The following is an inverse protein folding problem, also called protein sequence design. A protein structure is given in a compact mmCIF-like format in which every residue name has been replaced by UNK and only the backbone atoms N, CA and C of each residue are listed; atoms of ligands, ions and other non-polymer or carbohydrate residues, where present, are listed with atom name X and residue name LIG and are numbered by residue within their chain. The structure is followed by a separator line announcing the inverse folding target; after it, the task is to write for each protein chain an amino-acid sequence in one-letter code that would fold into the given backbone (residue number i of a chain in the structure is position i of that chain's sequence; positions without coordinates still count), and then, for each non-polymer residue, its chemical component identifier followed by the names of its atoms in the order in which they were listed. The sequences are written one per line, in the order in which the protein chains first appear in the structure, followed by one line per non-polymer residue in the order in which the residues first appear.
data_IF_946785667334
#
_entry.id   IF_946785667334
#
_cell.length_a   1.000
_cell.length_b   1.000
_cell.length_c   1.000
_cell.angle_alpha   90.00
_cell.angle_beta   90.00
_cell.angle_gamma   90.00
#
_symmetry.space_group_name_H-M   'P 1'
#
loop_
_entity.id
_entity.type
_entity.pdbx_description
1 polymer ?
#
# COMPACT_ATOMS: atom_id res chain seq x y z
N UNK A 1 11.44 6.04 -18.74
CA UNK A 1 10.28 5.89 -19.37
C UNK A 1 9.34 4.97 -19.79
N UNK A 2 9.69 4.29 -21.02
CA UNK A 2 9.18 3.12 -21.92
C UNK A 2 8.96 1.87 -20.93
N UNK A 3 10.07 1.38 -19.84
CA UNK A 3 10.33 0.54 -19.37
C UNK A 3 9.01 0.32 -17.90
N UNK A 4 9.00 1.90 -17.38
CA UNK A 4 7.97 1.84 -16.12
C UNK A 4 6.36 2.17 -16.56
N UNK A 5 6.51 2.58 -18.20
CA UNK A 5 4.79 2.48 -18.62
C UNK A 5 4.25 1.23 -19.04
N UNK A 6 5.58 0.19 -19.73
CA UNK A 6 5.16 -1.27 -19.24
C UNK A 6 4.62 -2.19 -18.35
N UNK A 7 5.46 -1.82 -16.81
CA UNK A 7 5.09 -2.13 -15.83
C UNK A 7 3.66 -1.81 -14.94
N UNK A 8 3.69 -0.39 -15.53
CA UNK A 8 2.33 0.48 -15.11
C UNK A 8 1.49 -0.64 -15.85
N UNK A 9 1.57 -1.29 -17.27
CA UNK A 9 0.26 -2.20 -18.20
C UNK A 9 -0.09 -3.13 -17.48
N UNK A 10 1.16 -3.42 -17.15
CA UNK A 10 0.95 -4.95 -16.60
C UNK A 10 0.13 -5.07 -14.97
N UNK A 11 0.45 -4.34 -13.92
CA UNK A 11 0.32 -4.19 -12.87
C UNK A 11 -1.54 -3.39 -12.88
N UNK A 12 -1.51 -2.64 -14.24
CA UNK A 12 -2.92 -2.24 -13.99
C UNK A 12 -3.76 -3.43 -14.44
N UNK A 13 -4.02 -4.27 -14.63
CA UNK A 13 -4.38 -5.39 -15.00
C UNK A 13 -4.52 -6.55 -14.20
N UNK A 14 -4.07 -6.46 -12.57
CA UNK A 14 -3.77 -7.06 -11.53
C UNK A 14 -5.65 -7.31 -11.16
N UNK A 15 -6.04 -8.88 -11.02
CA UNK A 15 -7.38 -9.04 -10.79
C UNK A 15 -8.10 -8.41 -9.96
N UNK A 16 -7.02 -7.53 -8.93
CA UNK A 16 -7.37 -6.66 -7.76
C UNK A 16 -6.29 -5.81 -7.13
N UNK A 17 -6.16 -4.87 -7.74
CA UNK A 17 -5.25 -3.77 -7.66
C UNK A 17 -5.11 -2.70 -6.30
N UNK A 18 -3.69 -2.79 -5.75
CA UNK A 18 -3.60 -1.87 -4.88
C UNK A 18 -2.46 -1.12 -4.72
N UNK A 19 -2.64 0.73 -4.53
CA UNK A 19 -2.10 1.78 -4.92
C UNK A 19 -1.94 2.13 -3.72
N UNK A 20 -0.85 1.86 -3.27
CA UNK A 20 0.19 2.54 -1.93
C UNK A 20 1.01 3.75 -2.21
N UNK A 21 0.38 4.66 -1.37
CA UNK A 21 1.86 5.77 -1.57
C UNK A 21 2.12 6.29 -0.07
N UNK A 22 3.03 6.91 0.27
CA UNK A 22 3.44 7.39 1.42
C UNK A 22 2.79 9.24 0.62
N UNK A 23 2.68 9.89 1.32
CA UNK A 23 2.38 11.34 1.37
C UNK A 23 3.62 12.57 1.62
N UNK A 24 4.17 12.45 2.42
CA UNK A 24 5.14 13.37 2.21
C UNK A 24 6.18 13.24 1.12
N UNK A 25 6.93 14.27 0.12
CA UNK A 25 7.80 14.05 -0.97
C UNK A 25 7.37 13.12 -1.76
N UNK A 26 6.15 12.25 -1.82
CA UNK A 26 5.44 11.61 -2.82
C UNK A 26 4.20 12.20 -3.74
N UNK A 27 3.02 12.47 -2.33
CA UNK A 27 2.05 12.87 -2.87
C UNK A 27 1.73 14.84 -2.59
N UNK A 28 2.99 15.21 -1.74
CA UNK A 28 2.85 16.56 -1.17
C UNK A 28 4.73 16.95 -1.06
N UNK A 29 5.15 18.01 -1.89
CA UNK A 29 5.99 18.75 -1.67
C UNK A 29 6.87 18.71 -0.17
N UNK A 30 7.96 17.97 -0.05
CA UNK A 30 8.53 18.19 0.90
C UNK A 30 9.12 19.63 1.06
N UNK A 31 8.68 20.45 1.94
CA UNK A 31 8.62 22.07 2.66
C UNK A 31 9.26 22.08 3.84
N UNK A 32 10.22 23.27 4.08
CA UNK A 32 11.06 23.25 5.11
C UNK A 32 9.97 23.34 6.52
N UNK A 33 8.41 23.86 6.47
CA UNK A 33 7.28 23.91 7.27
C UNK A 33 6.40 22.42 6.91
N UNK A 34 6.25 21.39 7.94
CA UNK A 34 5.54 20.08 7.06
C UNK A 34 3.96 20.57 7.27
N UNK A 35 3.62 21.82 8.16
CA UNK A 35 2.32 22.24 8.08
C UNK A 35 1.71 23.12 7.12
N UNK A 36 2.65 23.43 6.07
CA UNK A 36 2.22 24.10 4.30
C UNK A 36 2.32 23.04 3.33
N UNK A 37 2.75 21.84 3.47
CA UNK A 37 2.77 20.69 2.54
C UNK A 37 1.53 20.54 2.39
N UNK A 38 0.93 21.01 1.25
CA UNK A 38 -0.51 20.88 0.03
C UNK A 38 -0.17 19.38 -0.61
N UNK A 39 -0.67 18.43 -0.64
CA UNK A 39 -1.02 17.46 -1.77
C UNK A 39 -0.93 18.21 -3.33
N UNK A 40 -0.43 17.34 -4.13
CA UNK A 40 -0.46 17.97 -5.88
C UNK A 40 -2.33 17.42 -6.01
N UNK A 41 -2.86 18.83 -6.42
CA UNK A 41 -4.32 17.96 -6.78
C UNK A 41 -4.46 17.27 -8.14
N UNK A 42 -3.53 16.83 -8.72
CA UNK A 42 -3.84 16.39 -9.85
C UNK A 42 -3.59 14.91 -9.49
N UNK A 43 -2.52 14.84 -8.52
CA UNK A 43 -2.61 13.44 -7.61
C UNK A 43 -3.76 12.76 -6.92
N UNK A 44 -4.16 13.92 -5.83
CA UNK A 44 -5.48 13.46 -5.14
C UNK A 44 -6.83 13.40 -5.84
N UNK A 45 -7.01 13.60 -7.26
CA UNK A 45 -7.84 13.76 -8.32
C UNK A 45 -7.58 11.86 -8.80
N UNK A 46 -6.16 12.05 -8.67
CA UNK A 46 -5.97 10.51 -9.29
C UNK A 46 -6.26 9.20 -8.61
N UNK A 47 -6.43 10.09 -6.94
CA UNK A 47 -6.59 8.90 -6.23
C UNK A 47 -8.24 8.83 -6.12
N UNK A 48 -8.50 9.84 -6.38
CA UNK A 48 -9.96 9.89 -5.80
C UNK A 48 -10.85 8.90 -6.86
N UNK A 49 -10.16 9.07 -8.21
CA UNK A 49 -10.97 8.03 -9.30
C UNK A 49 -10.52 6.43 -8.83
N UNK A 50 -9.71 6.57 -8.48
CA UNK A 50 -9.26 5.08 -7.46
C UNK A 50 -10.18 4.48 -6.96
N UNK A 51 -10.39 5.34 -5.82
CA UNK A 51 -10.96 5.12 -4.74
C UNK A 51 -12.66 4.45 -5.23
N UNK A 52 -13.31 4.92 -6.21
CA UNK A 52 -14.21 4.83 -6.88
C UNK A 52 -14.54 3.74 -7.50
N UNK A 53 -12.92 2.83 -7.83
CA UNK A 53 -12.86 2.54 -8.92
C UNK A 53 -13.04 0.66 -8.99
N UNK A 54 -13.96 -0.21 -9.40
CA UNK A 54 -14.16 -1.68 -9.09
C UNK A 54 -12.85 -2.07 -8.97
N UNK A 55 -12.42 -2.96 -8.18
CA UNK A 55 -11.35 -4.08 -7.89
C UNK A 55 -10.12 -3.09 -7.64
N UNK A 56 -9.97 -2.04 -6.94
CA UNK A 56 -9.86 -1.40 -6.88
C UNK A 56 -9.01 -0.25 -5.70
N UNK A 57 -8.14 -0.90 -4.85
CA UNK A 57 -7.89 0.34 -3.68
C UNK A 57 -7.02 1.24 -3.75
N UNK A 58 -7.04 1.97 -2.54
CA UNK A 58 -5.90 2.95 -2.36
C UNK A 58 -5.86 2.72 -1.11
N UNK A 59 -4.29 2.63 -0.45
CA UNK A 59 -3.77 2.88 0.54
C UNK A 59 -2.94 4.09 1.12
N UNK A 60 -2.82 4.53 1.88
CA UNK A 60 -1.48 6.22 2.27
C UNK A 60 -1.26 5.15 3.47
N UNK A 61 0.21 5.54 3.48
CA UNK A 61 0.93 5.32 4.74
C UNK A 61 2.10 6.00 4.75
N UNK A 62 1.85 6.54 5.88
CA UNK A 62 3.02 8.10 6.10
C UNK A 62 2.94 8.14 7.50
N UNK A 63 4.35 8.84 7.64
CA UNK A 63 4.88 9.06 9.16
C UNK A 63 4.24 10.11 9.85
N UNK A 64 3.09 10.71 9.04
CA UNK A 64 2.20 11.52 9.95
C UNK A 64 1.06 11.02 10.79
N UNK A 65 0.70 12.24 11.60
CA UNK A 65 -0.35 11.33 11.95
C UNK A 65 -1.52 11.10 11.47
N UNK A 66 -2.74 10.36 11.84
CA UNK A 66 -3.94 9.64 11.25
C UNK A 66 -4.71 10.80 11.00
N UNK A 67 -4.49 12.23 12.33
CA UNK A 67 -5.66 13.23 11.85
C UNK A 67 -4.95 14.49 11.20
N UNK A 68 -3.42 14.38 10.81
CA UNK A 68 -3.07 15.57 9.87
C UNK A 68 -3.36 14.87 8.73
N UNK A 69 -3.42 13.50 8.65
CA UNK A 69 -2.94 12.93 6.76
C UNK A 69 -4.97 12.85 6.81
N UNK A 70 -5.96 12.92 7.65
CA UNK A 70 -7.16 12.87 7.13
C UNK A 70 -7.44 14.78 6.67
N UNK A 71 -7.12 15.40 7.63
CA UNK A 71 -6.96 16.75 7.08
C UNK A 71 -6.56 16.89 5.52
N UNK A 72 -5.54 16.39 5.65
CA UNK A 72 -4.65 16.73 3.86
C UNK A 72 -5.43 15.99 2.86
N UNK A 73 -5.52 15.05 3.28
CA UNK A 73 -6.67 14.47 1.92
C UNK A 73 -8.09 14.68 1.45
N UNK A 74 -8.22 16.06 2.45
CA UNK A 74 -9.83 16.40 1.78
C UNK A 74 -10.69 15.72 2.14
N UNK A 75 -11.38 15.51 0.68
CA UNK A 75 -12.71 14.52 0.44
C UNK A 75 -11.92 12.94 0.15
N UNK A 76 -11.00 12.97 -0.17
CA UNK A 76 -10.55 12.04 -0.44
C UNK A 76 -10.53 10.69 0.94
N UNK A 77 -11.34 9.43 0.25
CA UNK A 77 -11.55 8.45 1.33
C UNK A 77 -10.97 7.32 0.62
N UNK A 78 -9.44 7.11 1.05
CA UNK A 78 -8.71 5.66 0.68
C UNK A 78 -9.51 4.17 1.67
N UNK A 79 -9.44 3.42 0.80
CA UNK A 79 -9.50 2.17 1.83
C UNK A 79 -8.81 1.75 2.74
N UNK A 80 -7.53 1.99 2.73
CA UNK A 80 -6.48 2.03 3.76
C UNK A 80 -5.76 3.73 4.10
N UNK A 81 -5.47 3.79 5.41
CA UNK A 81 -5.06 4.97 6.38
C UNK A 81 -4.24 4.49 7.25
N UNK A 82 -2.75 4.63 7.46
CA UNK A 82 -2.06 4.37 8.25
C UNK A 82 -1.34 5.71 8.12
N UNK A 83 -0.94 6.31 9.83
CA UNK A 83 -0.21 7.45 10.41
C UNK A 83 0.94 6.69 11.20
N UNK A 84 1.90 7.54 11.40
CA UNK A 84 2.77 7.35 12.48
C UNK A 84 3.55 6.02 12.01
N UNK A 85 4.04 5.89 11.10
CA UNK A 85 4.80 4.68 10.45
C UNK A 85 3.65 3.37 10.50
N UNK A 86 2.64 3.11 10.68
CA UNK A 86 1.52 2.19 10.65
C UNK A 86 1.15 2.10 12.29
N UNK A 87 1.68 2.98 13.19
CA UNK A 87 1.43 2.87 14.47
C UNK A 87 -0.11 2.96 14.62
N UNK A 88 -0.43 3.96 13.33
CA UNK A 88 -1.99 4.38 13.82
C UNK A 88 -2.77 3.68 12.63
N UNK A 89 -3.95 3.08 12.87
CA UNK A 89 -4.38 2.72 11.46
C UNK A 89 -6.04 2.90 11.46
N UNK A 90 -6.37 3.49 10.59
CA UNK A 90 -7.87 3.83 10.55
C UNK A 90 -8.78 2.84 11.07
N UNK A 91 -9.48 3.04 11.58
CA UNK A 91 -10.52 2.18 12.90
C UNK A 91 -10.64 1.42 13.34
N UNK A 92 -8.92 1.87 13.66
CA UNK A 92 -8.51 0.59 15.18
C UNK A 92 -7.80 1.61 15.85
N UNK A 93 -7.25 2.93 15.56
CA UNK A 93 -7.01 4.02 16.19
C UNK A 93 -5.28 3.21 16.90
N UNK A 94 -4.79 4.25 17.67
CA UNK A 94 -3.73 3.82 18.00
C UNK A 94 -3.88 3.24 19.91
N UNK A 95 -3.45 2.65 19.79
CA UNK A 95 -3.76 1.07 21.39
C UNK A 95 -2.41 1.11 21.82
N UNK A 96 -1.86 2.10 22.75
CA UNK A 96 -0.18 1.80 23.26
C UNK A 96 -1.00 1.19 24.85
N UNK A 97 -0.08 0.44 25.53
CA UNK A 97 -0.19 -0.96 26.88
C UNK A 97 0.21 0.05 27.87
N UNK A 98 -0.17 0.28 28.92
CA UNK A 98 -0.13 1.02 29.74
C UNK A 98 1.71 1.12 29.93
N UNK A 99 2.83 0.37 30.31
CA UNK A 99 4.11 0.23 29.80
C UNK A 99 4.76 1.12 28.65
N UNK A 100 3.98 1.21 27.52
CA UNK A 100 4.22 2.19 26.12
C UNK A 100 3.86 3.51 26.64
N UNK A 101 2.62 3.36 27.21
CA UNK A 101 2.30 4.96 27.73
C UNK A 101 3.68 5.76 28.81
N UNK A 102 4.03 4.93 29.60
CA UNK A 102 4.54 5.36 30.65
C UNK A 102 6.11 5.59 29.90
N UNK A 103 6.49 4.66 29.05
CA UNK A 103 7.69 4.69 28.36
C UNK A 103 7.95 5.97 27.55
N UNK A 104 6.87 6.19 26.94
CA UNK A 104 6.08 7.83 25.38
C UNK A 104 6.51 8.65 26.49
N UNK A 105 5.66 8.73 27.77
CA UNK A 105 6.05 9.81 28.71
C UNK A 105 7.14 10.52 29.54
N UNK A 106 8.26 9.37 29.36
CA UNK A 106 9.36 9.39 29.67
C UNK A 106 10.35 9.69 28.85
N UNK A 107 9.94 9.19 27.30
CA UNK A 107 10.84 9.31 25.89
C UNK A 107 10.63 10.94 25.63
N UNK A 108 9.31 11.84 26.28
CA UNK A 108 9.15 13.21 25.71
C UNK A 108 9.69 14.17 26.72
N UNK A 109 10.01 13.43 27.77
CA UNK A 109 10.64 14.51 29.32
C UNK A 109 12.10 14.27 29.07
N UNK A 110 12.94 12.96 28.43
CA UNK A 110 14.07 13.12 28.16
C UNK A 110 14.77 13.92 27.28
N UNK A 111 13.61 13.67 26.23
CA UNK A 111 14.14 14.39 24.74
C UNK A 111 13.83 15.66 24.78
N UNK A 112 12.91 16.26 25.65
CA UNK A 112 12.43 17.55 25.12
C UNK A 112 13.37 18.12 26.27
N UNK A 113 13.89 17.56 27.35
CA UNK A 113 14.91 18.39 27.86
C UNK A 113 16.20 18.54 27.31
N UNK A 114 16.84 17.63 26.46
CA UNK A 114 17.62 17.61 25.67
C UNK A 114 17.53 18.65 24.61
N UNK A 115 17.05 18.77 24.18
CA UNK A 115 16.38 19.92 23.18
C UNK A 115 16.41 20.99 23.33
N UNK A 116 15.81 21.06 24.71
CA UNK A 116 15.66 22.60 25.63
C UNK A 116 17.28 23.28 25.82
N UNK A 117 18.73 22.13 26.37
CA UNK A 117 19.93 22.48 26.71
C UNK A 117 20.59 22.58 25.26
N UNK A 118 19.98 22.27 24.01
CA UNK A 118 21.41 22.40 22.62
C UNK A 118 20.56 22.99 21.77
N UNK A 119 21.31 24.21 21.57
CA UNK A 119 21.13 25.27 20.34
C UNK A 119 20.74 24.49 18.96
N UNK A 120 19.94 24.68 18.60
CA UNK A 120 19.64 24.15 16.89
C UNK A 120 18.95 22.43 17.21
N UNK A 121 18.56 22.15 18.28
CA UNK A 121 18.15 21.19 18.50
C UNK A 121 16.60 20.98 18.73
N UNK A 122 15.72 20.04 18.19
CA UNK A 122 14.01 20.32 18.29
C UNK A 122 14.01 18.66 18.66
N UNK A 123 12.86 18.78 19.92
CA UNK A 123 12.23 17.44 19.93
C UNK A 123 10.47 17.71 19.56
N UNK A 124 10.48 16.64 18.68
CA UNK A 124 9.09 16.67 17.75
C UNK A 124 8.31 15.19 18.91
N UNK A 125 7.12 15.11 19.23
CA UNK A 125 6.05 14.81 20.28
C UNK A 125 5.38 13.76 19.36
N UNK A 126 5.28 12.87 18.41
CA UNK A 126 4.10 11.58 17.69
C UNK A 126 3.61 11.04 18.61
N UNK A 127 2.29 10.37 18.27
CA UNK A 127 1.31 10.05 19.09
C UNK A 127 2.22 8.57 19.59
N UNK A 128 3.12 8.13 19.15
CA UNK A 128 3.77 6.52 19.44
C UNK A 128 5.45 7.23 19.61
N UNK A 129 5.79 7.92 19.43
CA UNK A 129 7.05 8.06 19.37
C UNK A 129 7.81 9.51 20.11
N UNK A 130 8.87 9.40 19.94
CA UNK A 130 9.42 11.10 19.80
C UNK A 130 11.19 11.22 18.81
N UNK A 131 10.82 12.36 18.15
CA UNK A 131 11.79 12.80 17.03
C UNK A 131 12.57 13.86 17.55
N UNK A 132 14.06 13.32 17.45
CA UNK A 132 15.29 14.16 18.13
C UNK A 132 15.52 14.73 16.78
N UNK A 133 15.47 15.91 16.22
CA UNK A 133 15.94 17.10 15.24
C UNK A 133 17.10 17.45 15.24
N UNK A 134 17.83 17.29 14.92
CA UNK A 134 19.87 17.96 14.92
C UNK A 134 19.79 19.01 13.74
N UNK A 135 19.37 18.30 12.65
CA UNK A 135 20.34 19.19 11.73
C UNK A 135 20.41 20.99 11.63
N UNK A 136 20.26 21.51 12.41
CA UNK A 136 20.19 22.71 12.52
C UNK A 136 21.14 23.35 13.74
N UNK A 137 21.77 22.34 14.48
CA UNK A 137 22.51 22.94 15.70
C UNK A 137 23.83 22.30 14.68
N UNK A 138 24.96 22.94 15.63
CA UNK A 138 26.61 22.76 15.11
C UNK A 138 26.79 20.69 15.15
N UNK A 139 27.56 20.40 14.41
CA UNK A 139 27.56 19.14 13.86
C UNK A 139 28.11 18.30 15.39
N UNK A 140 29.12 19.32 16.40
CA UNK A 140 29.42 18.01 17.44
C UNK A 140 28.24 18.49 18.09
N UNK A 141 27.76 19.73 18.77
CA UNK A 141 26.71 19.64 19.47
C UNK A 141 25.53 18.65 19.20
N UNK A 142 24.99 18.92 17.85
CA UNK A 142 23.81 17.70 17.46
C UNK A 142 23.94 16.13 17.66
N UNK A 143 25.20 15.88 17.16
CA UNK A 143 26.02 14.53 17.50
C UNK A 143 26.46 14.14 19.19
N UNK A 144 26.42 14.87 19.95
CA UNK A 144 26.20 14.43 21.48
C UNK A 144 25.05 14.63 21.77
N UNK A 145 24.31 15.52 21.58
CA UNK A 145 22.85 15.61 22.20
C UNK A 145 22.21 14.36 21.62
N UNK A 146 22.70 14.03 20.25
CA UNK A 146 21.96 12.66 19.79
C UNK A 146 22.06 11.30 21.05
N UNK A 147 23.80 11.18 20.61
CA UNK A 147 24.23 10.32 21.61
C UNK A 147 23.51 9.60 23.13
N UNK A 148 23.53 11.04 23.42
CA UNK A 148 22.95 11.74 24.85
C UNK A 148 21.42 10.83 24.86
N UNK A 149 20.39 11.19 23.88
CA UNK A 149 19.51 10.85 23.67
C UNK A 149 19.55 9.30 24.18
N UNK A 150 20.39 9.10 22.77
CA UNK A 150 20.47 7.29 22.65
C UNK A 150 20.67 6.51 24.04
N UNK A 151 21.99 7.06 24.74
CA UNK A 151 22.18 6.41 26.08
C UNK A 151 20.96 6.25 27.20
N UNK A 152 20.36 7.70 26.88
CA UNK A 152 19.33 7.61 28.72
C UNK A 152 18.01 6.75 27.85
N UNK A 153 17.80 7.25 27.10
CA UNK A 153 16.62 6.02 26.35
C UNK A 153 16.70 4.68 25.94
N UNK A 154 18.07 4.10 25.72
CA UNK A 154 18.02 2.64 25.76
C UNK A 154 17.42 2.35 26.31
N UNK A 155 17.60 2.69 28.11
CA UNK A 155 17.03 1.76 29.07
C UNK A 155 15.71 1.65 29.05
N UNK A 156 14.81 2.72 28.51
CA UNK A 156 13.46 2.26 28.79
C UNK A 156 12.68 0.77 28.21
N UNK A 157 11.86 0.38 28.61
CA UNK A 157 11.31 -0.75 28.25
C UNK A 157 10.22 -0.65 26.90
N UNK A 158 10.42 -1.55 26.28
CA UNK A 158 9.99 -1.53 24.87
C UNK A 158 10.04 0.00 23.72
N UNK A 159 11.02 0.34 24.23
CA UNK A 159 11.68 1.51 23.11
C UNK A 159 12.85 1.16 22.18
N UNK A 160 12.33 1.19 20.70
CA UNK A 160 12.90 0.98 19.59
C UNK A 160 13.53 2.22 18.86
N UNK A 161 14.93 2.65 18.49
CA UNK A 161 15.83 3.50 18.27
C UNK A 161 15.65 3.38 16.57
N UNK A 162 15.73 4.39 16.08
CA UNK A 162 15.69 4.58 14.56
C UNK A 162 16.51 5.55 14.16
N UNK A 163 17.75 5.25 13.20
CA UNK A 163 18.68 6.81 12.77
C UNK A 163 18.31 6.55 11.38
N UNK A 164 18.31 8.17 11.79
CA UNK A 164 18.15 9.09 10.13
C UNK A 164 18.90 9.83 10.24
N UNK A 165 18.62 10.88 8.43
CA UNK A 165 19.47 11.56 8.69
C UNK A 165 19.51 13.11 9.12
N UNK A 166 20.70 13.33 10.26
CA UNK A 166 20.42 14.38 10.94
C UNK A 166 19.16 14.32 11.93
N UNK A 167 18.33 12.91 12.32
CA UNK A 167 17.51 12.82 13.30
C UNK A 167 17.89 11.72 13.77
N UNK A 168 17.09 11.52 15.06
CA UNK A 168 16.74 10.18 15.59
C UNK A 168 15.44 10.04 15.88
N UNK A 169 15.01 8.94 15.96
CA UNK A 169 13.81 8.61 16.44
C UNK A 169 13.25 7.93 17.52
N UNK A 170 12.74 7.48 18.78
CA UNK A 170 12.39 6.64 19.93
C UNK A 170 10.59 6.48 19.72
N UNK A 171 10.41 5.35 19.78
CA UNK A 171 8.99 4.33 19.13
C UNK A 171 8.47 3.49 20.36
N UNK A 172 7.65 3.66 20.77
CA UNK A 172 6.97 2.55 22.38
C UNK A 172 6.47 1.35 21.44
N UNK A 173 6.30 1.63 20.19
CA UNK A 173 5.34 1.02 19.06
C UNK A 173 6.15 0.64 17.90
N UNK A 174 7.39 -0.14 17.57
CA UNK A 174 7.49 -0.49 16.11
C UNK A 174 6.88 -0.54 15.12
N UNK A 175 6.71 0.21 14.28
CA UNK A 175 5.66 -0.03 13.01
C UNK A 175 6.75 0.24 12.01
N UNK A 176 6.72 -0.52 10.89
CA UNK A 176 7.23 -0.34 9.40
C UNK A 176 6.32 -0.24 8.73
N UNK A 177 6.98 0.74 7.43
CA UNK A 177 5.65 0.50 6.48
C UNK A 177 5.57 -0.60 6.01
N UNK A 178 6.32 -1.56 6.06
CA UNK A 178 6.48 -2.88 5.55
C UNK A 178 5.37 -3.90 5.89
N UNK A 179 5.22 -3.72 7.22
CA UNK A 179 4.16 -4.56 7.51
C UNK A 179 3.18 -3.90 7.61
N UNK A 180 2.75 -2.78 7.51
CA UNK A 180 1.89 -2.02 7.21
C UNK A 180 1.05 -1.92 5.67
N UNK A 181 1.83 -2.41 4.67
CA UNK A 181 1.73 -2.97 3.48
C UNK A 181 1.29 -4.01 2.97
N UNK A 182 1.54 -4.72 4.48
CA UNK A 182 0.93 -6.22 4.47
C UNK A 182 -0.37 -6.26 4.94
N UNK A 183 -0.39 -5.99 5.76
CA UNK A 183 -2.03 -5.48 6.48
C UNK A 183 -2.24 -4.83 5.57
N UNK A 184 -2.41 -4.21 5.17
CA UNK A 184 -3.10 -3.49 4.17
C UNK A 184 -3.74 -4.38 2.63
N UNK A 185 -2.15 -4.72 2.10
CA UNK A 185 -2.61 -6.13 1.13
C UNK A 185 -3.72 -7.37 1.27
N UNK A 186 -3.30 -7.84 2.45
CA UNK A 186 -4.45 -8.96 3.62
C UNK A 186 -6.01 -8.18 3.32
N UNK A 187 -6.55 -7.33 3.96
CA UNK A 187 -7.42 -6.61 4.10
C UNK A 187 -8.01 -5.70 2.49
N UNK A 188 -7.48 -5.32 1.93
CA UNK A 188 -8.05 -5.49 0.58
C UNK A 188 -7.95 -6.73 -0.30
N UNK A 189 -7.19 -7.67 -0.05
CA UNK A 189 -7.59 -8.59 -0.60
C UNK A 189 -6.50 -8.41 -2.28
N UNK A 190 -5.72 -7.74 -2.16
CA UNK A 190 -4.96 -7.38 -3.08
C UNK A 190 -4.13 -8.20 -4.08
N UNK A 191 -4.08 -8.49 -5.08
CA UNK A 191 -3.61 -9.72 -5.86
C UNK A 191 -2.42 -9.05 -6.58
N UNK A 192 -2.21 -7.82 -6.88
CA UNK A 192 -0.83 -6.79 -7.25
C UNK A 192 -1.24 -5.15 -6.19
N UNK A 193 -0.48 -4.87 -6.14
CA UNK A 193 0.69 -3.95 -5.24
C UNK A 193 1.28 -2.91 -6.30
N UNK A 194 1.20 -1.96 -6.20
CA UNK A 194 2.13 -0.38 -6.55
C UNK A 194 2.23 0.33 -5.12
N UNK A 195 3.88 0.58 -5.04
CA UNK A 195 4.19 1.21 -3.84
C UNK A 195 4.71 1.89 -3.97
N UNK A 196 4.59 3.71 -3.75
CA UNK A 196 5.01 4.69 -4.26
C UNK A 196 5.35 5.78 -3.20
N UNK A 197 7.02 6.06 -2.90
CA UNK A 197 7.71 6.50 -2.11
C UNK A 197 8.91 7.00 -2.12
N UNK A 198 9.48 8.06 -1.16
CA UNK A 198 10.59 9.05 -1.56
C UNK A 198 11.55 8.85 -0.59
N UNK A 199 11.60 8.56 0.81
CA UNK A 199 11.98 8.24 1.38
C UNK A 199 12.85 6.66 1.91
N UNK A 200 13.93 6.69 3.28
CA UNK A 200 14.64 5.39 3.98
C UNK A 200 13.72 4.81 4.25
N UNK A 201 12.27 5.33 4.95
CA UNK A 201 11.18 4.22 5.72
C UNK A 201 10.43 3.74 4.24
N UNK A 202 9.97 4.05 3.85
CA UNK A 202 9.78 3.73 2.03
C UNK A 202 10.29 2.48 1.40
N UNK A 203 11.92 2.24 1.79
CA UNK A 203 12.70 0.88 1.55
C UNK A 203 12.13 -0.07 2.47
N UNK A 204 11.44 -0.44 3.59
CA UNK A 204 10.65 -1.24 4.11
C UNK A 204 9.69 -1.97 3.79
N UNK A 205 8.62 -1.08 2.90
CA UNK A 205 7.52 -0.83 1.79
C UNK A 205 8.34 -1.73 0.80
N UNK A 206 9.33 -1.33 0.07
CA UNK A 206 9.58 -1.86 -1.08
C UNK A 206 10.12 -3.26 -0.85
N UNK A 207 10.64 -3.54 0.25
CA UNK A 207 11.14 -5.41 0.53
C UNK A 207 10.13 -6.14 0.71
N UNK A 208 8.83 -5.07 1.00
CA UNK A 208 7.82 -6.47 1.69
C UNK A 208 7.21 -6.66 0.00
N UNK A 209 7.20 -6.05 -1.09
CA UNK A 209 6.78 -6.31 -2.31
C UNK A 209 6.66 -7.72 -3.05
N UNK A 210 6.09 -8.10 -3.35
CA UNK A 210 5.98 -9.49 -4.58
C UNK A 210 6.70 -9.00 -5.44
N UNK A 211 7.26 -9.80 -5.89
CA UNK A 211 8.24 -10.41 -7.30
C UNK A 211 7.59 -9.48 -8.71
N UNK A 212 6.10 -10.02 -8.46
CA UNK A 212 4.97 -8.93 -9.47
C UNK A 212 4.61 -8.15 -9.00
N UNK A 213 4.86 -7.06 -8.04
CA UNK A 213 4.17 -5.57 -7.59
C UNK A 213 5.34 -4.94 -8.36
N UNK A 214 5.07 -3.72 -7.87
CA UNK A 214 5.56 -2.32 -8.90
C UNK A 214 5.96 -1.64 -7.42
N UNK A 215 7.50 -1.42 -7.20
CA UNK A 215 7.74 -0.38 -6.35
C UNK A 215 8.39 0.82 -6.94
N UNK A 216 8.09 2.31 -6.84
CA UNK A 216 8.64 3.32 -7.26
C UNK A 216 9.14 4.27 -6.50
N UNK A 217 10.35 4.85 -6.59
CA UNK A 217 11.02 6.05 -5.49
C UNK A 217 10.81 7.12 -6.31
N UNK A 218 10.34 8.03 -5.30
CA UNK A 218 10.60 9.82 -6.13
C UNK A 218 11.78 10.40 -5.81
N UNK A 219 12.06 10.83 -6.76
CA UNK A 219 13.33 11.54 -6.41
C UNK A 219 14.65 10.81 -6.66
N UNK A 220 15.72 11.78 -6.44
CA UNK A 220 17.28 11.15 -6.47
C UNK A 220 16.98 10.41 -5.34
N UNK A 221 18.24 9.31 -5.46
CA UNK A 221 19.36 8.61 -3.84
C UNK A 221 19.17 7.28 -4.36
N UNK A 222 20.30 6.73 -3.67
CA UNK A 222 20.17 5.24 -3.54
C UNK A 222 18.61 4.32 -2.98
N UNK A 223 18.28 3.39 -3.57
CA UNK A 223 16.72 2.65 -3.31
C UNK A 223 17.06 1.13 -4.19
N UNK A 224 16.35 0.66 -3.62
CA UNK A 224 15.66 -0.94 -4.08
C UNK A 224 14.63 -0.77 -4.59
N UNK A 225 13.93 0.51 -4.97
CA UNK A 225 12.59 0.10 -6.01
C UNK A 225 13.12 -0.34 -6.89
N UNK A 226 12.28 -0.56 -7.88
CA UNK A 226 12.50 -1.52 -8.85
C UNK A 226 12.42 -0.14 -9.88
N UNK A 227 11.77 0.90 -10.01
CA UNK A 227 11.54 2.26 -11.08
C UNK A 227 11.68 3.12 -10.49
N UNK A 228 11.76 4.64 -10.74
CA UNK A 228 11.83 5.42 -10.12
C UNK A 228 10.95 6.91 -11.10
N UNK A 229 10.75 7.47 -10.33
CA UNK A 229 10.31 9.14 -11.10
C UNK A 229 10.71 10.28 -10.44
N UNK A 230 11.03 11.49 -11.23
CA UNK A 230 11.69 12.62 -10.78
C UNK A 230 11.16 13.40 -9.52
N UNK A 231 9.46 13.34 -9.65
CA UNK A 231 9.27 14.60 -8.38
C UNK A 231 7.63 14.32 -8.06
N UNK A 232 7.44 15.29 -7.18
CA UNK A 232 5.79 14.54 -7.22
C UNK A 232 4.87 15.06 -8.52
N UNK A 233 5.33 16.06 -9.27
CA UNK A 233 4.71 15.89 -10.44
C UNK A 233 4.45 15.34 -11.29
N UNK A 234 5.53 14.05 -11.24
CA UNK A 234 5.42 12.91 -12.11
C UNK A 234 4.69 11.97 -12.11
N UNK A 235 4.67 11.88 -10.32
CA UNK A 235 3.80 10.63 -9.11
C UNK A 235 2.44 11.05 -9.80
N UNK A 236 2.08 12.42 -10.11
CA UNK A 236 0.30 12.37 -10.77
C UNK A 236 0.55 11.97 -11.90
N UNK A 237 1.35 11.99 -12.83
CA UNK A 237 1.02 11.63 -14.14
C UNK A 237 1.41 10.48 -14.26
N UNK A 238 2.15 9.62 -13.65
CA UNK A 238 2.20 8.26 -13.36
C UNK A 238 0.92 7.84 -13.05
N UNK A 239 0.29 8.32 -11.64
CA UNK A 239 -1.37 7.90 -11.24
C UNK A 239 -2.35 8.44 -11.97
N UNK A 240 -2.07 9.20 -12.92
CA UNK A 240 -3.42 9.50 -14.10
C UNK A 240 -3.00 8.47 -15.39
N UNK A 241 -1.74 8.24 -15.46
CA UNK A 241 -2.01 7.03 -16.61
C UNK A 241 -1.95 5.72 -16.29
N UNK A 242 -1.64 5.17 -14.74
CA UNK A 242 -2.01 4.20 -13.83
C UNK A 242 -3.81 4.46 -14.06
N UNK A 243 -4.50 5.13 -13.85
CA UNK A 243 -5.67 5.57 -14.43
C UNK A 243 -6.69 5.04 -15.16
N UNK A 244 -6.05 5.52 -16.37
CA UNK A 244 -6.53 5.19 -17.70
C UNK A 244 -6.21 4.34 -17.99
N UNK A 245 -4.87 3.52 -18.20
CA UNK A 245 -4.91 2.21 -18.21
C UNK A 245 -5.49 0.69 -17.29
N UNK A 246 -5.51 1.14 -16.05
CA UNK A 246 -6.76 0.17 -15.19
C UNK A 246 -7.91 0.80 -15.98
N UNK A 247 -8.49 1.70 -16.05
CA UNK A 247 -10.14 1.89 -16.23
C UNK A 247 -10.43 1.31 -17.68
N UNK A 248 -9.36 1.54 -18.45
CA UNK A 248 -9.58 0.76 -20.01
C UNK A 248 -10.13 -0.63 -19.75
N UNK A 249 -9.20 -1.70 -18.49
CA UNK A 249 -8.89 -2.81 -18.28
C UNK A 249 -10.54 -3.25 -17.44
N UNK A 250 -10.53 -2.17 -16.65
CA UNK A 250 -12.12 -2.74 -16.29
C UNK A 250 -12.70 -2.52 -17.10
N UNK A 251 -12.91 -1.80 -18.08
CA UNK A 251 -14.30 -1.74 -19.00
C UNK A 251 -13.92 -2.71 -20.16
N UNK A 252 -12.50 -3.61 -20.18
CA UNK A 252 -12.66 -4.61 -21.54
C UNK A 252 -12.47 -6.00 -20.37
N UNK A 253 -12.80 -6.24 -19.50
CA UNK A 253 -12.81 -7.18 -18.31
C UNK A 253 -14.49 -7.56 -18.79
N UNK A 254 -14.66 -8.25 -19.51
CA UNK A 254 -16.04 -9.14 -19.58
C UNK A 254 -15.99 -10.35 -18.49
N UNK A 255 -16.68 -9.74 -17.10
CA UNK A 255 -17.04 -10.71 -16.31
C UNK A 255 -18.25 -11.43 -16.55
N UNK A 256 -18.69 -12.50 -16.62
CA UNK A 256 -19.73 -12.88 -16.21
C UNK A 256 -20.42 -13.24 -14.44
N UNK A 257 -21.17 -12.17 -14.37
CA UNK A 257 -21.93 -12.39 -13.39
C UNK A 257 -21.78 -13.75 -12.41
N UNK A 258 -21.78 -13.69 -11.57
CA UNK A 258 -22.23 -15.26 -10.60
C UNK A 258 -23.59 -15.50 -10.83
N UNK A 259 -24.47 -14.79 -11.08
CA UNK A 259 -26.46 -14.83 -11.43
C UNK A 259 -26.51 -15.47 -12.66
N UNK A 260 -25.46 -15.12 -13.10
CA UNK A 260 -25.30 -15.75 -15.08
C UNK A 260 -24.61 -17.26 -15.57
N UNK A 261 -23.90 -17.37 -14.41
CA UNK A 261 -23.58 -18.58 -14.24
C UNK A 261 -24.26 -19.75 -14.08
N UNK A 262 -24.70 -20.57 -14.95
CA UNK A 262 -25.16 -22.45 -14.34
C UNK A 262 -24.19 -23.33 -13.33
N UNK A 263 -24.88 -24.02 -12.76
CA UNK A 263 -24.21 -24.75 -11.67
C UNK A 263 -24.56 -26.29 -12.40
N UNK A 264 -23.74 -26.93 -12.61
CA UNK A 264 -23.57 -27.98 -13.34
C UNK A 264 -23.93 -29.12 -12.39
N UNK A 265 -24.48 -30.19 -11.70
CA UNK A 265 -23.92 -31.22 -10.83
C UNK A 265 -24.51 -32.55 -11.27
N UNK A 266 -23.95 -33.89 -10.68
CA UNK A 266 -24.20 -34.99 -10.69
C UNK A 266 -24.19 -35.54 -9.57
N UNK A 267 -24.45 -34.66 -8.44
CA UNK A 267 -24.86 -34.74 -6.71
C UNK A 267 -23.52 -35.02 -6.58
N UNK A 268 -22.04 -35.87 -7.41
CA UNK A 268 -20.56 -36.02 -6.95
C UNK A 268 -19.76 -35.11 -7.34
N UNK A 269 -19.86 -34.68 -8.50
CA UNK A 269 -18.81 -33.40 -8.94
C UNK A 269 -20.02 -32.00 -9.47
N UNK A 270 -19.03 -30.85 -9.07
CA UNK A 270 -20.05 -29.63 -9.62
C UNK A 270 -19.44 -29.01 -10.18
N UNK A 271 -19.45 -28.58 -11.27
CA UNK A 271 -18.73 -27.08 -12.51
C UNK A 271 -19.80 -25.84 -12.55
N UNK A 272 -19.38 -25.15 -12.34
CA UNK A 272 -19.60 -23.64 -12.57
C UNK A 272 -19.90 -23.38 -14.48
N UNK A 273 -20.24 -22.91 -14.96
CA UNK A 273 -20.61 -22.92 -16.58
C UNK A 273 -20.75 -21.50 -16.72
N UNK A 274 -19.92 -20.91 -17.45
CA UNK A 274 -20.62 -19.37 -18.07
C UNK A 274 -22.09 -19.41 -18.94
N UNK A 275 -22.10 -18.25 -19.53
CA UNK A 275 -23.30 -18.37 -20.31
C UNK A 275 -22.98 -18.90 -21.52
N UNK A 276 -21.76 -18.83 -22.02
CA UNK A 276 -20.69 -19.03 -23.31
C UNK A 276 -20.68 -20.71 -23.55
N UNK A 277 -20.92 -21.40 -22.77
CA UNK A 277 -21.00 -22.78 -22.11
C UNK A 277 -19.01 -23.13 -21.64
N UNK A 278 -18.66 -22.05 -21.33
CA UNK A 278 -17.50 -22.46 -20.52
C UNK A 278 -17.56 -22.92 -19.20
N UNK A 279 -16.95 -23.73 -18.77
CA UNK A 279 -16.56 -24.62 -17.40
C UNK A 279 -15.52 -23.12 -16.69
N UNK A 280 -16.13 -22.31 -16.30
CA UNK A 280 -15.24 -21.42 -15.45
C UNK A 280 -14.66 -22.12 -13.72
N UNK A 281 -15.30 -23.32 -13.19
CA UNK A 281 -14.93 -24.40 -12.39
C UNK A 281 -15.32 -25.58 -12.39
N UNK A 282 -14.40 -26.62 -12.20
CA UNK A 282 -14.78 -27.36 -11.70
C UNK A 282 -13.59 -28.65 -10.96
N UNK A 283 -14.50 -29.15 -9.97
CA UNK A 283 -13.63 -29.84 -8.58
C UNK A 283 -14.05 -31.13 -9.30
N UNK A 284 -12.37 -32.52 -9.37
CA UNK A 284 -12.62 -33.83 -9.86
C UNK A 284 -12.08 -34.26 -8.77
N UNK A 285 -12.14 -35.49 -8.24
CA UNK A 285 -13.38 -36.24 -9.07
C UNK A 285 -14.78 -35.88 -8.20
N UNK A 286 -14.92 -35.03 -6.83
CA UNK A 286 -15.69 -34.97 -5.82
C UNK A 286 -15.71 -33.71 -5.56
N UNK A 287 -17.07 -32.89 -5.41
CA UNK A 287 -17.31 -31.27 -5.04
C UNK A 287 -16.13 -30.38 -3.78
N UNK A 288 -15.67 -31.51 -3.34
CA UNK A 288 -15.02 -31.21 -2.05
C UNK A 288 -13.66 -31.61 -2.75
N UNK A 289 -13.04 -32.05 -4.02
CA UNK A 289 -11.77 -32.53 -4.13
C UNK A 289 -11.22 -30.33 -4.63
N UNK A 290 -9.95 -30.31 -4.84
CA UNK A 290 -9.20 -29.56 -5.81
C UNK A 290 -9.61 -29.19 -6.94
N UNK A 291 -9.86 -27.54 -7.28
CA UNK A 291 -10.57 -27.19 -8.67
C UNK A 291 -9.38 -27.73 -10.00
N UNK A 292 -9.49 -28.34 -10.73
CA UNK A 292 -8.56 -28.61 -11.46
C UNK A 292 -8.82 -27.68 -13.03
N UNK A 293 -10.09 -27.11 -13.16
CA UNK A 293 -10.23 -25.66 -13.94
C UNK A 293 -10.78 -24.79 -13.00
N UNK A 294 -10.01 -23.74 -13.77
CA UNK A 294 -10.53 -22.18 -12.82
C UNK A 294 -10.09 -21.01 -14.03
N UNK A 295 -11.03 -20.74 -14.47
CA UNK A 295 -11.12 -19.58 -15.30
C UNK A 295 -10.75 -18.34 -14.72
N UNK A 296 -11.03 -18.26 -13.79
CA UNK A 296 -11.00 -17.09 -13.02
C UNK A 296 -9.50 -16.97 -12.20
N UNK A 297 -8.71 -17.51 -12.35
CA UNK A 297 -7.01 -17.17 -12.03
C UNK A 297 -6.02 -16.52 -12.90
N UNK A 298 -6.26 -16.71 -14.52
CA UNK A 298 -4.84 -16.81 -15.24
C UNK A 298 -5.64 -16.23 -16.32
N UNK A 299 -6.96 -16.00 -16.93
CA UNK A 299 -6.95 -15.34 -18.15
C UNK A 299 -6.79 -16.50 -19.22
N UNK A 300 -7.00 -15.41 -20.10
CA UNK A 300 -6.87 -15.96 -21.81
C UNK A 300 -5.46 -16.37 -21.54
N UNK A 301 -4.12 -16.23 -21.29
CA UNK A 301 -2.63 -16.23 -21.02
C UNK A 301 -2.47 -17.58 -20.45
N UNK A 302 -3.47 -17.97 -19.47
CA UNK A 302 -3.21 -19.36 -18.21
C UNK A 302 -3.27 -20.37 -19.97
N UNK A 303 -4.03 -19.99 -20.70
CA UNK A 303 -4.47 -21.47 -21.87
C UNK A 303 -5.80 -21.85 -21.43
N UNK A 304 -6.02 -22.91 -22.13
CA UNK A 304 -7.70 -23.14 -22.38
C UNK A 304 -7.59 -24.91 -22.53
N UNK A 305 -8.89 -25.14 -22.69
CA UNK A 305 -9.03 -26.76 -22.78
C UNK A 305 -10.20 -26.72 -23.50
N UNK A 306 -10.64 -27.43 -24.94
CA UNK A 306 -11.56 -27.58 -25.50
C UNK A 306 -12.11 -28.78 -25.07
N UNK A 307 -13.99 -29.28 -25.26
CA UNK A 307 -14.13 -30.30 -25.35
C UNK A 307 -14.89 -29.84 -26.43
N UNK A 308 -15.35 -30.06 -27.65
CA UNK A 308 -16.26 -29.82 -28.35
C UNK A 308 -16.75 -31.42 -29.48
N UNK A 309 -17.84 -31.40 -29.86
CA UNK A 309 -18.13 -32.49 -30.73
C UNK A 309 -17.52 -32.58 -32.06
N UNK A 310 -17.20 -33.98 -32.85
CA UNK A 310 -16.30 -33.72 -33.79
C UNK A 310 -16.81 -33.03 -34.93
N UNK A 311 -18.19 -32.56 -34.92
CA UNK A 311 -18.75 -31.71 -35.98
C UNK A 311 -18.96 -30.81 -35.54
N UNK A 312 -18.62 -29.69 -36.50
CA UNK A 312 -19.21 -28.35 -36.46
C UNK A 312 -20.57 -27.61 -36.24
N UNK A 313 -21.59 -29.00 -36.58
CA UNK A 313 -23.14 -28.57 -36.27
C UNK A 313 -23.62 -28.26 -35.07
N UNK A 314 -23.29 -27.25 -34.28
CA UNK A 314 -23.85 -26.86 -33.08
C UNK A 314 -25.39 -26.24 -33.27
N UNK A 315 -25.89 -27.05 -32.29
CA UNK A 315 -27.15 -26.48 -32.67
C UNK A 315 -27.54 -25.41 -31.55
N UNK A 316 -27.78 -24.00 -32.06
CA UNK A 316 -27.41 -22.73 -31.17
C UNK A 316 -28.56 -22.56 -30.19
N UNK A 317 -28.72 -23.71 -29.54
CA UNK A 317 -29.60 -23.54 -28.07
C UNK A 317 -29.81 -24.68 -27.56
N UNK A 318 -29.05 -25.22 -26.50
CA UNK A 318 -29.15 -26.00 -25.29
C UNK A 318 -30.29 -25.30 -24.32
N UNK A 319 -31.50 -26.35 -24.42
CA UNK A 319 -32.67 -26.34 -22.96
C UNK A 319 -32.14 -27.08 -22.02
N UNK A 320 -31.87 -26.57 -21.31
CA UNK A 320 -31.99 -27.64 -19.55
C UNK A 320 -33.54 -27.64 -18.94
N UNK A 321 -34.24 -29.00 -19.16
CA UNK A 321 -35.63 -29.15 -18.91
C UNK A 321 -35.71 -30.03 -17.28
N UNK A 322 -34.94 -29.46 -16.81
CA UNK A 322 -34.77 -29.99 -15.21
C UNK A 322 -34.24 -29.05 -14.16
#
# INVERSE_FOLDING_TARGET
MTELIERLRVIARAPILMIACDYDGTLSELVANPSLALANPRALAALARCVSMPWTSVAIISGRSLEDLRTRLGDVRPHFIAGSHGAEVEGEGLMLSERQTESLARLEQIVGSIAHHVHGVRAEKKPASVVLHYREASEPDGVAAAEAAISECASLPEVHIRHGSKVVEFMVMPASKGDTLHLARHRCGATGVIFIGDDLTDEDAFRALAPHDLSVHVGDGQTIASHRVASVSDVAELLESLVALRADWVRSRNLVRLEQCGLLSDQRTTAIVSPGARISWLCLPRTDSSAIFSELVGGPPAGFFEIAPPDTSTPSRCTFDG
#
